data_IF_056126178501
#
_entry.id   IF_056126178501
#
_cell.length_a   1.000
_cell.length_b   1.000
_cell.length_c   1.000
_cell.angle_alpha   90.00
_cell.angle_beta   90.00
_cell.angle_gamma   90.00
#
_symmetry.space_group_name_H-M   'P 1'
#
loop_
_entity.id
_entity.type
_entity.pdbx_description
1 polymer ?
#
# COMPACT_ATOMS: atom_id res chain seq x y z
N UNK A 1 13.46 19.08 0.70
CA UNK A 1 12.83 18.08 -0.34
C UNK A 1 12.78 16.77 0.62
N UNK A 2 11.43 16.27 0.61
CA UNK A 2 11.20 14.68 1.46
C UNK A 2 12.28 13.91 0.48
N UNK A 3 13.24 13.04 1.00
CA UNK A 3 13.74 11.60 0.34
C UNK A 3 12.54 11.43 -0.58
N UNK A 4 12.77 10.36 -1.35
CA UNK A 4 12.20 8.96 -1.70
C UNK A 4 12.12 8.36 -0.50
N UNK A 5 11.84 8.35 0.24
CA UNK A 5 11.73 7.00 0.99
C UNK A 5 10.55 6.14 0.15
N UNK A 6 10.07 4.76 0.56
CA UNK A 6 10.07 4.15 -0.24
C UNK A 6 8.06 4.38 0.21
N UNK A 7 7.21 4.17 -0.77
CA UNK A 7 5.57 4.37 -0.53
C UNK A 7 5.20 3.53 0.42
N UNK A 8 6.03 2.73 0.82
CA UNK A 8 5.96 1.35 1.57
C UNK A 8 6.18 1.44 3.21
N UNK A 9 6.99 1.97 4.01
CA UNK A 9 7.97 1.70 4.58
C UNK A 9 6.80 2.29 6.06
N UNK A 10 5.79 3.62 5.98
CA UNK A 10 4.74 3.71 6.60
C UNK A 10 3.46 2.99 6.69
N UNK A 11 3.55 2.20 5.41
CA UNK A 11 2.08 1.03 4.97
C UNK A 11 2.38 0.18 6.01
N UNK A 12 3.22 -0.59 6.19
CA UNK A 12 4.21 -1.90 6.14
C UNK A 12 3.57 -2.19 7.71
N UNK A 13 3.81 -1.28 8.62
CA UNK A 13 3.07 -1.05 10.24
C UNK A 13 2.17 -1.11 10.08
N UNK A 14 1.05 -0.70 9.54
CA UNK A 14 -0.22 -1.05 9.77
C UNK A 14 -0.80 -1.99 9.06
N UNK A 15 0.10 -2.22 8.26
CA UNK A 15 0.07 -4.16 7.66
C UNK A 15 0.31 -4.99 8.80
N UNK A 16 1.40 -5.25 9.14
CA UNK A 16 1.87 -5.86 10.25
C UNK A 16 1.34 -6.52 11.31
N UNK A 17 0.72 -5.06 11.87
CA UNK A 17 -0.06 -5.30 13.10
C UNK A 17 -1.24 -5.25 12.65
N UNK A 18 -1.98 -5.70 11.37
CA UNK A 18 -3.43 -5.30 11.28
C UNK A 18 -4.06 -4.62 11.81
N UNK A 19 -3.49 -3.35 12.03
CA UNK A 19 -4.27 -1.86 12.47
C UNK A 19 -4.89 -1.57 11.42
N UNK A 20 -6.89 -1.08 11.62
CA UNK A 20 -7.20 -0.77 10.77
C UNK A 20 -6.12 0.63 10.86
N UNK A 21 -6.12 1.69 10.16
CA UNK A 21 -6.25 2.81 10.04
C UNK A 21 -6.79 3.87 10.95
N UNK A 22 -7.90 3.46 10.68
CA UNK A 22 -9.11 4.49 11.29
C UNK A 22 -10.30 3.00 11.71
N UNK A 23 -10.54 3.65 13.09
CA UNK A 23 -11.98 2.46 13.06
C UNK A 23 -13.48 3.49 12.91
N UNK A 24 -14.65 2.51 13.33
CA UNK A 24 -15.96 3.54 13.01
C UNK A 24 -15.96 5.00 13.72
N UNK A 25 -15.38 5.05 14.93
CA UNK A 25 -14.68 6.26 16.01
C UNK A 25 -13.83 7.36 15.45
N UNK A 26 -13.38 7.33 14.70
CA UNK A 26 -12.28 7.66 13.97
C UNK A 26 -10.82 7.79 14.66
N UNK A 27 -10.45 6.35 15.41
CA UNK A 27 -9.27 6.12 16.47
C UNK A 27 -8.35 5.35 15.56
N UNK A 28 -6.87 5.94 15.40
CA UNK A 28 -6.10 5.20 14.74
C UNK A 28 -5.77 3.58 15.70
N UNK A 29 -5.05 2.90 15.58
CA UNK A 29 -5.03 2.00 16.27
C UNK A 29 -3.44 1.57 16.04
N UNK A 30 -2.65 1.98 15.22
CA UNK A 30 -1.25 1.37 15.01
C UNK A 30 -0.04 2.32 16.03
N UNK A 31 -1.15 2.44 17.17
CA UNK A 31 -0.33 3.04 18.39
C UNK A 31 -0.52 2.22 19.66
N UNK A 32 -0.91 1.21 19.12
CA UNK A 32 -1.20 -0.01 20.56
C UNK A 32 0.18 -0.63 20.33
N UNK A 33 0.68 -1.39 21.69
CA UNK A 33 1.79 -2.41 22.21
C UNK A 33 2.45 -2.92 20.80
N UNK A 34 1.18 -3.68 19.68
CA UNK A 34 1.41 -4.41 18.59
C UNK A 34 1.55 -3.68 17.61
N UNK A 35 0.72 -2.06 17.20
CA UNK A 35 1.73 -1.13 16.31
C UNK A 35 3.10 -0.88 16.43
N UNK A 36 3.00 -0.41 17.79
CA UNK A 36 4.76 -0.14 18.11
C UNK A 36 5.55 -0.63 17.79
N UNK A 37 5.50 -2.35 18.10
CA UNK A 37 6.03 -3.53 17.94
C UNK A 37 6.34 -3.42 16.50
N UNK A 38 5.32 -3.28 15.29
CA UNK A 38 5.27 -3.43 14.19
C UNK A 38 6.08 -1.98 13.56
N UNK A 39 6.23 -1.00 14.34
CA UNK A 39 7.00 0.27 13.71
C UNK A 39 8.49 -0.26 13.98
N UNK A 40 8.49 -0.46 15.24
CA UNK A 40 10.07 -1.46 15.82
C UNK A 40 10.53 -2.21 14.83
N UNK A 41 9.78 -2.77 14.57
CA UNK A 41 10.54 -3.87 13.11
C UNK A 41 10.83 -3.21 12.03
N UNK A 42 10.09 -2.63 11.61
CA UNK A 42 10.35 -1.75 9.99
C UNK A 42 11.61 -0.77 10.10
N UNK A 43 11.63 0.09 11.32
CA UNK A 43 12.53 0.93 11.70
C UNK A 43 13.86 0.07 11.40
N UNK A 44 13.78 -1.28 12.64
CA UNK A 44 14.90 -2.01 12.66
C UNK A 44 15.86 -2.37 11.65
N UNK A 45 15.17 -2.47 10.41
CA UNK A 45 15.85 -3.04 9.06
C UNK A 45 16.10 -2.23 8.35
N UNK A 46 16.19 -0.51 9.04
CA UNK A 46 16.94 0.45 8.72
C UNK A 46 17.38 0.59 9.53
N UNK A 47 17.38 1.28 10.32
CA UNK A 47 18.78 1.85 11.31
C UNK A 47 19.61 0.86 12.33
N UNK A 48 18.88 -0.20 12.22
CA UNK A 48 19.86 -0.86 12.98
C UNK A 48 20.63 -2.04 12.25
N UNK A 49 19.81 -3.24 11.14
CA UNK A 49 20.29 -3.86 10.38
C UNK A 49 20.81 -3.93 9.52
N UNK A 50 20.74 -2.64 8.64
CA UNK A 50 21.03 -2.07 7.38
C UNK A 50 20.76 -3.13 6.05
N UNK A 51 19.35 -3.30 6.13
CA UNK A 51 18.94 -3.71 5.10
C UNK A 51 18.23 -2.85 4.04
N UNK A 52 17.99 -1.83 4.41
CA UNK A 52 17.81 -0.44 3.45
C UNK A 52 18.45 0.51 4.21
N UNK A 53 18.63 1.19 3.08
CA UNK A 53 18.76 3.17 3.33
C UNK A 53 17.75 4.04 2.43
N UNK A 54 17.71 4.71 3.19
CA UNK A 54 16.29 5.91 2.51
C UNK A 54 17.40 6.90 1.27
N UNK A 55 18.65 6.74 1.76
CA UNK A 55 19.08 7.57 0.45
C UNK A 55 19.93 6.96 -0.62
N UNK A 56 19.28 5.67 -0.64
CA UNK A 56 20.60 4.40 -1.70
C UNK A 56 19.60 4.04 -2.90
N UNK A 57 18.84 4.74 -3.64
CA UNK A 57 17.99 5.02 -4.58
C UNK A 57 16.54 4.72 -4.51
N UNK A 58 15.58 5.00 -5.29
CA UNK A 58 14.51 5.03 -5.18
C UNK A 58 14.21 3.62 -5.20
N UNK A 59 13.68 2.64 -4.22
CA UNK A 59 12.63 1.71 -3.75
C UNK A 59 12.24 0.31 -5.08
N UNK A 60 11.55 1.38 -6.15
CA UNK A 60 11.32 0.94 -7.77
C UNK A 60 12.98 0.04 -8.09
N UNK A 61 13.56 1.56 -8.35
CA UNK A 61 15.26 0.93 -9.18
C UNK A 61 16.04 0.06 -8.12
N UNK A 62 15.84 0.00 -6.80
CA UNK A 62 16.58 -0.81 -6.08
C UNK A 62 16.60 -2.29 -6.73
N UNK A 63 15.00 -2.86 -6.71
CA UNK A 63 14.91 -4.14 -7.17
C UNK A 63 14.94 -4.44 -8.45
N UNK A 64 14.35 -3.70 -9.32
CA UNK A 64 14.54 -3.52 -11.16
C UNK A 64 16.29 -3.29 -11.41
N UNK A 65 17.16 -2.76 -11.15
CA UNK A 65 18.43 -2.91 -10.90
C UNK A 65 19.03 -4.15 -10.36
N UNK A 66 18.40 -5.25 -9.64
CA UNK A 66 19.68 -6.16 -8.86
C UNK A 66 20.08 -5.96 -7.44
N UNK A 67 19.59 -4.87 -7.21
CA UNK A 67 20.37 -4.32 -5.98
C UNK A 67 19.51 -4.52 -4.89
N UNK A 68 18.15 -5.03 -5.22
CA UNK A 68 17.55 -5.34 -3.72
C UNK A 68 16.94 -6.66 -3.57
N UNK A 69 17.15 -8.03 -2.87
CA UNK A 69 16.94 -9.24 -2.99
C UNK A 69 14.70 -9.28 -3.06
N UNK A 70 14.79 -8.35 -2.34
CA UNK A 70 13.11 -8.27 -2.16
C UNK A 70 12.48 -7.06 -1.99
N UNK A 71 11.15 -6.76 -2.55
CA UNK A 71 10.61 -5.75 -2.83
C UNK A 71 9.50 -5.64 -2.26
N UNK A 72 8.71 -4.71 -1.30
CA UNK A 72 7.24 -4.57 -1.46
C UNK A 72 6.43 -3.80 -1.88
N UNK A 73 5.58 -4.60 -2.93
CA UNK A 73 4.57 -3.83 -4.20
C UNK A 73 2.91 -3.80 -4.02
N UNK A 74 2.39 -2.89 -4.95
CA UNK A 74 1.32 -3.40 -5.18
C UNK A 74 1.63 -4.23 -6.37
N UNK A 75 0.06 -4.59 -6.75
CA UNK A 75 0.08 -5.59 -8.00
C UNK A 75 0.44 -5.07 -9.36
N UNK A 76 0.68 -3.79 -9.58
CA UNK A 76 0.77 -2.95 -10.72
C UNK A 76 2.38 -2.92 -10.95
N UNK A 77 3.12 -3.62 -9.51
CA UNK A 77 4.34 -3.61 -9.94
C UNK A 77 5.08 -5.09 -10.82
N UNK A 78 4.28 -5.93 -10.71
CA UNK A 78 4.05 -7.58 -11.87
C UNK A 78 4.49 -6.39 -13.32
N UNK A 79 3.29 -5.58 -13.57
CA UNK A 79 3.83 -5.02 -14.93
C UNK A 79 4.72 -3.76 -15.13
N UNK A 80 5.32 -3.02 -13.82
CA UNK A 80 6.33 -2.08 -14.11
C UNK A 80 7.40 -2.94 -14.58
N UNK A 81 7.70 -4.60 -13.47
CA UNK A 81 8.72 -4.80 -13.52
C UNK A 81 9.09 -5.35 -14.84
N UNK A 82 7.78 -5.95 -16.11
CA UNK A 82 7.89 -6.85 -17.12
C UNK A 82 8.16 -5.56 -18.24
N UNK A 83 8.16 -3.76 -17.77
CA UNK A 83 8.33 -3.07 -18.79
C UNK A 83 10.06 -2.32 -18.71
N UNK A 84 10.16 -1.96 -17.29
CA UNK A 84 11.42 -1.82 -16.68
C UNK A 84 12.26 -2.66 -16.45
N UNK A 85 12.34 -3.73 -15.92
CA UNK A 85 13.39 -4.93 -16.45
C UNK A 85 12.68 -6.07 -16.93
N UNK A 86 12.53 -6.27 -18.36
CA UNK A 86 12.33 -7.64 -18.55
C UNK A 86 12.46 -8.84 -18.34
N UNK A 87 13.90 -8.61 -18.38
CA UNK A 87 14.55 -9.55 -18.16
C UNK A 87 15.33 -10.48 -16.53
N UNK A 88 14.59 -9.82 -15.66
CA UNK A 88 14.58 -9.85 -14.30
C UNK A 88 13.62 -11.21 -13.78
N UNK A 89 14.02 -11.99 -12.97
CA UNK A 89 13.70 -13.16 -12.99
C UNK A 89 13.31 -12.97 -11.48
N UNK A 90 11.52 -12.96 -10.94
CA UNK A 90 11.62 -12.78 -9.50
C UNK A 90 9.86 -13.80 -9.57
N UNK A 91 9.56 -13.65 -8.86
CA UNK A 91 8.34 -14.50 -7.50
C UNK A 91 8.09 -13.31 -7.17
N UNK A 92 6.24 -13.50 -7.07
CA UNK A 92 5.53 -12.75 -5.89
C UNK A 92 5.19 -14.21 -4.83
N UNK A 93 5.21 -13.50 -3.69
CA UNK A 93 4.09 -14.32 -2.48
C UNK A 93 3.78 -12.97 -1.77
N UNK A 94 3.02 -13.67 -0.93
CA UNK A 94 1.93 -12.95 0.27
C UNK A 94 3.47 -12.25 0.92
N UNK A 95 2.89 -10.90 1.91
CA UNK A 95 3.97 -10.11 2.12
C UNK A 95 4.67 -10.71 3.31
N UNK A 96 5.75 -11.03 3.99
CA UNK A 96 6.02 -11.91 4.93
C UNK A 96 5.82 -11.75 6.42
N UNK A 97 5.42 -11.68 7.39
CA UNK A 97 4.59 -11.61 8.26
C UNK A 97 5.24 -12.59 9.76
N UNK A 98 5.51 -11.63 11.38
CA UNK A 98 6.39 -12.37 12.13
C UNK A 98 5.60 -13.76 12.23
N UNK A 99 5.91 -14.57 12.55
CA UNK A 99 5.00 -15.82 12.82
C UNK A 99 4.29 -16.23 13.83
N UNK A 100 4.31 -15.35 15.12
CA UNK A 100 3.40 -15.30 15.98
C UNK A 100 2.04 -14.68 16.16
N UNK A 101 2.43 -13.89 14.25
CA UNK A 101 1.10 -12.63 14.54
C UNK A 101 0.67 -13.19 12.90
N UNK A 102 -0.90 -12.80 12.82
CA UNK A 102 -1.69 -13.41 11.03
C UNK A 102 -0.84 -13.21 10.11
N UNK A 103 -0.90 -13.70 8.86
CA UNK A 103 -0.50 -13.37 7.54
C UNK A 103 -1.33 -11.90 7.48
N UNK A 104 -1.17 -10.77 6.91
CA UNK A 104 -1.93 -9.68 6.48
C UNK A 104 -1.67 -9.46 5.25
N UNK A 105 -2.47 -8.52 4.17
CA UNK A 105 -1.95 -7.79 3.14
C UNK A 105 -2.88 -6.90 3.13
N UNK A 106 -2.27 -5.37 3.42
CA UNK A 106 -3.56 -4.60 3.03
C UNK A 106 -3.87 -4.68 1.23
N UNK A 107 -5.07 -3.80 1.21
CA UNK A 107 -5.90 -3.90 -0.01
C UNK A 107 -6.12 -2.26 0.26
N UNK A 108 -5.80 -1.11 -1.28
CA UNK A 108 -6.17 -0.18 -1.24
C UNK A 108 -7.16 -0.02 -3.01
N UNK A 109 -7.81 0.59 -2.92
CA UNK A 109 -8.98 0.98 -4.08
C UNK A 109 -8.60 2.28 -4.70
N UNK A 110 -8.72 2.62 -5.76
CA UNK A 110 -9.06 3.54 -6.47
C UNK A 110 -10.41 3.52 -7.36
N UNK A 111 -11.60 4.74 -7.18
CA UNK A 111 -12.95 4.96 -8.09
C UNK A 111 -12.86 5.70 -8.40
N UNK A 112 -13.44 4.97 -9.53
CA UNK A 112 -13.84 6.46 -10.80
C UNK A 112 -15.15 7.26 -10.43
N UNK A 113 -15.00 8.21 -10.40
CA UNK A 113 -16.01 9.66 -9.52
C UNK A 113 -16.24 10.07 -10.90
N UNK A 114 -17.90 10.65 -11.51
CA UNK A 114 -18.15 11.47 -11.63
C UNK A 114 -18.53 13.50 -11.31
N UNK A 115 -17.93 13.82 -11.97
CA UNK A 115 -17.86 15.36 -11.22
C UNK A 115 -19.60 15.86 -11.37
N UNK A 116 -20.10 16.44 -10.39
CA UNK A 116 -21.59 16.58 -10.06
C UNK A 116 -21.70 17.69 -11.04
N UNK A 117 -20.60 18.60 -11.60
CA UNK A 117 -20.39 20.01 -12.33
C UNK A 117 -20.32 19.45 -13.78
N UNK A 118 -20.18 17.96 -14.11
CA UNK A 118 -20.13 17.56 -15.33
C UNK A 118 -21.38 18.33 -15.96
N UNK A 119 -20.91 18.92 -17.10
CA UNK A 119 -22.20 18.94 -18.31
C UNK A 119 -22.88 18.06 -19.24
N UNK A 120 -22.14 16.57 -19.10
CA UNK A 120 -22.05 15.36 -19.51
C UNK A 120 -22.68 14.16 -18.89
N UNK A 121 -22.78 14.43 -17.86
CA UNK A 121 -23.07 13.20 -16.47
C UNK A 121 -23.46 11.86 -17.49
N UNK A 122 -24.26 11.59 -18.30
CA UNK A 122 -24.94 10.21 -18.95
C UNK A 122 -23.40 9.88 -19.56
N UNK A 123 -22.98 10.82 -20.38
CA UNK A 123 -21.95 9.91 -21.25
C UNK A 123 -20.96 9.82 -20.25
N UNK A 124 -20.42 10.21 -19.33
CA UNK A 124 -19.58 10.10 -18.20
C UNK A 124 -19.64 8.79 -17.51
N UNK A 125 -20.79 8.77 -17.02
CA UNK A 125 -21.30 7.22 -16.31
C UNK A 125 -21.37 6.26 -17.68
N UNK A 126 -21.84 6.36 -18.42
CA UNK A 126 -21.35 5.46 -19.64
C UNK A 126 -19.63 5.00 -20.20
N UNK A 127 -19.00 6.04 -19.70
CA UNK A 127 -17.75 6.17 -20.21
C UNK A 127 -16.80 5.07 -18.92
N UNK A 128 -17.75 5.67 -17.05
CA UNK A 128 -17.06 4.81 -16.07
C UNK A 128 -17.73 3.01 -16.03
N UNK A 129 -18.77 2.88 -16.75
CA UNK A 129 -19.35 1.64 -17.08
C UNK A 129 -18.79 0.65 -17.80
N UNK A 130 -18.13 1.84 -18.97
CA UNK A 130 -17.41 0.60 -19.84
C UNK A 130 -16.11 0.18 -19.42
N UNK A 131 -15.63 0.98 -18.74
CA UNK A 131 -13.65 0.96 -17.84
C UNK A 131 -14.06 -0.21 -16.72
N UNK A 132 -15.44 -0.03 -16.29
CA UNK A 132 -15.30 -1.04 -15.27
C UNK A 132 -16.49 -2.38 -15.92
N UNK A 133 -16.08 -2.71 -16.98
CA UNK A 133 -16.78 -4.23 -17.67
C UNK A 133 -15.60 -5.09 -17.28
N UNK A 134 -15.95 -6.26 -17.64
CA UNK A 134 -15.23 -7.00 -17.17
C UNK A 134 -14.34 -7.19 -18.30
N UNK A 135 -14.32 -6.85 -19.33
CA UNK A 135 -13.78 -7.13 -20.77
C UNK A 135 -12.60 -5.89 -20.88
N UNK A 136 -13.09 -4.62 -20.35
CA UNK A 136 -12.11 -3.72 -19.99
C UNK A 136 -10.80 -3.74 -18.73
N UNK A 137 -11.67 -4.23 -17.63
CA UNK A 137 -10.53 -4.38 -16.76
C UNK A 137 -9.87 -5.96 -17.23
N UNK A 138 -10.06 -6.93 -18.13
CA UNK A 138 -9.49 -7.62 -18.31
C UNK A 138 -8.10 -7.48 -19.22
N UNK A 139 -8.48 -6.41 -20.17
CA UNK A 139 -7.89 -6.00 -20.74
C UNK A 139 -6.47 -5.24 -20.20
N UNK A 140 -6.71 -4.07 -19.25
CA UNK A 140 -6.48 -3.77 -18.18
C UNK A 140 -5.08 -4.48 -17.61
N UNK A 141 -5.37 -5.48 -16.81
CA UNK A 141 -4.96 -6.53 -15.72
C UNK A 141 -4.22 -7.07 -17.10
N UNK A 142 -4.44 -7.84 -17.65
CA UNK A 142 -3.26 -8.33 -18.78
C UNK A 142 -1.94 -7.45 -19.58
N UNK A 143 -2.15 -6.60 -19.79
CA UNK A 143 -1.37 -5.33 -19.80
C UNK A 143 -0.56 -5.18 -18.91
N UNK A 144 -0.43 -5.73 -17.63
CA UNK A 144 -0.11 -5.06 -16.60
C UNK A 144 -0.81 -4.13 -15.63
N UNK A 145 -1.68 -3.57 -15.89
CA UNK A 145 -2.44 -2.82 -15.49
C UNK A 145 -2.53 -3.10 -13.56
N UNK A 146 -3.44 -2.11 -13.08
CA UNK A 146 -4.50 -2.58 -11.61
C UNK A 146 -5.03 -3.63 -11.88
N UNK A 147 -5.02 -4.22 -10.20
CA UNK A 147 -5.37 -5.67 -10.25
C UNK A 147 -7.44 -5.17 -9.90
N UNK A 148 -8.08 -6.20 -11.03
CA UNK A 148 -9.45 -5.94 -10.97
C UNK A 148 -10.23 -5.90 -10.30
N UNK A 149 -10.64 -5.34 -10.15
CA UNK A 149 -12.25 -4.89 -9.23
C UNK A 149 -13.56 -5.65 -9.65
N UNK A 150 -13.08 -6.30 -10.09
CA UNK A 150 -14.62 -7.69 -10.55
C UNK A 150 -13.94 -9.22 -9.90
N UNK A 151 -14.08 -9.45 -8.87
CA UNK A 151 -13.93 -10.84 -8.52
C UNK A 151 -14.03 -11.63 -8.83
N UNK A 152 -14.96 -11.98 -10.03
CA UNK A 152 -14.68 -12.83 -11.41
C UNK A 152 -13.57 -13.49 -11.98
N UNK A 153 -13.07 -11.93 -12.31
CA UNK A 153 -11.52 -12.38 -13.12
C UNK A 153 -10.39 -12.65 -12.50
N UNK A 154 -10.92 -12.89 -10.87
CA UNK A 154 -9.83 -13.04 -9.99
C UNK A 154 -9.41 -15.16 -10.77
N UNK A 155 -10.78 -15.60 -11.21
CA UNK A 155 -10.82 -16.99 -11.77
C UNK A 155 -10.29 -17.15 -13.53
N UNK A 156 -9.83 -15.91 -14.02
CA UNK A 156 -9.83 -15.61 -15.28
C UNK A 156 -8.24 -16.24 -15.80
N UNK A 157 -8.37 -17.98 -16.27
CA UNK A 157 -7.33 -18.28 -16.88
C UNK A 157 -5.82 -17.79 -17.57
N UNK A 158 -6.72 -16.82 -18.37
CA UNK A 158 -5.16 -15.96 -19.10
C UNK A 158 -4.82 -15.32 -18.38
N UNK A 159 -5.13 -14.25 -17.31
CA UNK A 159 -4.42 -13.99 -16.48
C UNK A 159 -3.78 -14.51 -15.34
N UNK A 160 -4.46 -15.94 -14.67
CA UNK A 160 -3.84 -17.07 -13.96
C UNK A 160 -2.06 -17.21 -14.97
N UNK A 161 -2.44 -17.33 -15.95
CA UNK A 161 -1.31 -17.85 -16.92
C UNK A 161 -0.65 -17.56 -16.30
N UNK A 162 -0.13 -16.37 -15.77
CA UNK A 162 1.12 -15.96 -15.07
C UNK A 162 1.29 -16.37 -13.61
N UNK A 163 2.41 -16.79 -13.50
CA UNK A 163 2.32 -17.31 -12.04
C UNK A 163 2.62 -16.31 -10.63
N UNK A 164 2.65 -15.34 -10.94
CA UNK A 164 3.28 -13.94 -10.32
C UNK A 164 1.71 -13.24 -10.48
N UNK A 165 0.79 -13.40 -11.02
CA UNK A 165 0.00 -12.80 -10.56
C UNK A 165 -1.04 -13.79 -10.25
N UNK A 166 -1.22 -14.90 -10.59
CA UNK A 166 -2.13 -15.89 -9.95
C UNK A 166 -1.56 -16.05 -8.53
N UNK A 167 -0.17 -15.82 -8.34
CA UNK A 167 0.01 -16.02 -6.32
C UNK A 167 -0.68 -14.63 -6.04
N UNK A 168 -0.64 -13.21 -6.50
CA UNK A 168 -1.66 -12.23 -5.93
C UNK A 168 -3.19 -12.62 -5.76
N UNK A 169 -3.64 -12.94 -7.20
CA UNK A 169 -5.31 -13.17 -6.66
C UNK A 169 -5.59 -14.43 -5.90
N UNK A 170 -4.57 -15.21 -5.51
CA UNK A 170 -4.58 -15.98 -4.30
C UNK A 170 -4.92 -15.62 -3.17
N UNK A 171 -3.95 -14.64 -2.73
CA UNK A 171 -3.70 -13.93 -1.58
C UNK A 171 -4.75 -13.10 -1.59
N UNK A 172 -5.32 -11.62 -2.93
CA UNK A 172 -6.46 -11.10 -2.73
C UNK A 172 -7.54 -10.88 -1.86
N UNK A 173 -8.25 -12.41 -0.97
CA UNK A 173 -9.31 -12.51 -0.43
C UNK A 173 -8.83 -12.40 0.72
N UNK A 174 -7.72 -12.10 1.16
CA UNK A 174 -7.26 -12.05 2.24
C UNK A 174 -6.91 -10.70 2.93
N UNK A 175 -6.80 -9.36 2.11
CA UNK A 175 -6.73 -8.50 2.16
C UNK A 175 -7.55 -7.38 2.89
N UNK A 176 -7.07 -6.79 3.63
CA UNK A 176 -7.43 -6.00 4.68
C UNK A 176 -7.82 -4.63 3.74
N UNK A 177 -8.52 -3.71 4.12
CA UNK A 177 -8.88 -2.36 3.19
C UNK A 177 -8.39 -1.42 4.10
N UNK A 178 -7.14 -0.49 3.20
CA UNK A 178 -6.44 0.01 3.74
C UNK A 178 -7.04 1.58 3.87
N UNK A 179 -8.17 2.06 4.16
CA UNK A 179 -9.00 2.88 3.60
C UNK A 179 -9.16 3.98 4.81
N UNK A 180 -7.89 5.37 4.86
CA UNK A 180 -8.00 6.25 5.43
C UNK A 180 -8.67 7.32 5.00
N UNK A 181 -9.15 7.93 6.28
CA UNK A 181 -10.19 9.25 5.63
C UNK A 181 -9.16 10.45 5.42
N UNK A 182 -9.09 11.26 4.23
CA UNK A 182 -8.77 12.23 3.34
C UNK A 182 -6.78 11.82 3.79
N UNK A 183 -7.06 10.37 2.88
CA UNK A 183 -5.86 10.07 2.01
C UNK A 183 -4.26 10.70 2.62
N UNK A 184 -4.38 11.97 1.24
CA UNK A 184 -3.27 13.01 1.47
C UNK A 184 -2.72 13.53 2.80
N UNK A 185 -3.66 13.57 3.85
CA UNK A 185 -3.31 14.69 5.35
C UNK A 185 -2.87 13.36 6.12
N UNK A 186 -3.25 12.10 5.84
CA UNK A 186 -3.16 10.72 7.08
C UNK A 186 -1.64 10.71 6.25
N UNK A 187 -1.25 10.44 4.84
CA UNK A 187 -0.11 10.00 4.65
C UNK A 187 1.04 10.80 4.80
N UNK A 188 0.41 12.42 5.12
CA UNK A 188 1.94 13.13 5.35
C UNK A 188 1.81 13.17 6.95
N UNK A 189 0.95 12.66 7.66
CA UNK A 189 0.72 12.47 9.15
C UNK A 189 1.80 11.18 9.08
N UNK A 190 1.86 10.32 8.54
CA UNK A 190 2.38 8.80 8.89
C UNK A 190 4.12 9.13 8.34
N UNK A 191 3.74 9.63 7.12
CA UNK A 191 5.48 10.22 6.47
C UNK A 191 6.41 10.97 7.60
N UNK A 192 5.79 12.14 8.59
CA UNK A 192 6.13 12.38 9.52
C UNK A 192 6.59 11.52 10.51
N UNK A 193 5.89 10.21 11.19
CA UNK A 193 6.08 9.45 12.05
C UNK A 193 7.79 8.86 11.40
N UNK A 194 7.88 8.42 10.09
CA UNK A 194 8.88 7.76 9.74
C UNK A 194 10.34 8.62 9.58
N UNK A 195 10.07 10.16 9.05
CA UNK A 195 10.80 10.94 9.03
C UNK A 195 11.61 11.26 10.76
N UNK A 196 11.03 11.36 11.40
CA UNK A 196 10.80 11.60 12.79
C UNK A 196 12.24 10.79 13.30
N UNK A 197 11.20 8.97 13.08
CA UNK A 197 12.73 7.54 13.42
C UNK A 197 13.82 7.47 12.61
N UNK A 198 13.05 8.01 11.59
CA UNK A 198 14.53 7.68 10.50
C UNK A 198 16.11 8.71 10.56
N UNK A 199 15.38 9.96 10.24
CA UNK A 199 15.85 11.13 9.78
C UNK A 199 16.31 11.71 11.19
N UNK A 200 15.69 11.85 11.99
CA UNK A 200 15.56 12.55 13.46
C UNK A 200 16.24 11.62 14.81
N UNK A 201 16.10 10.71 14.34
CA UNK A 201 16.63 9.45 15.24
C UNK A 201 15.72 9.67 16.86
N UNK A 202 14.55 10.29 16.58
CA UNK A 202 13.82 9.99 17.66
C UNK A 202 12.96 8.28 18.23
N UNK A 203 12.76 8.41 19.39
CA UNK A 203 12.59 7.40 19.77
C UNK A 203 10.74 6.89 19.08
N UNK A 204 10.75 5.58 18.54
CA UNK A 204 10.09 5.05 18.15
C UNK A 204 8.46 5.07 18.40
N UNK A 205 8.25 4.67 20.06
CA UNK A 205 7.32 4.39 20.73
C UNK A 205 6.42 6.05 20.78
N UNK A 206 7.06 7.01 21.66
CA UNK A 206 6.88 8.50 21.31
C UNK A 206 6.64 9.23 19.53
N UNK A 207 7.43 8.91 18.63
CA UNK A 207 7.04 9.15 17.40
C UNK A 207 5.46 8.28 17.14
N UNK A 208 5.49 7.25 16.80
CA UNK A 208 4.12 6.72 16.57
C UNK A 208 2.79 7.35 17.65
N UNK A 209 3.24 7.22 19.13
CA UNK A 209 2.10 7.79 19.66
C UNK A 209 1.81 9.54 19.00
N UNK A 210 2.43 10.36 19.07
CA UNK A 210 2.60 11.58 18.42
C UNK A 210 1.79 11.74 17.08
N UNK A 211 2.18 10.56 16.48
CA UNK A 211 1.65 10.99 15.21
C UNK A 211 -0.14 10.63 14.96
N UNK A 212 -0.26 9.57 16.22
CA UNK A 212 -1.31 9.28 16.32
C UNK A 212 -2.10 9.73 16.98
N UNK A 213 -1.83 11.12 17.80
CA UNK A 213 -2.49 11.75 17.84
C UNK A 213 -2.95 12.90 17.16
N UNK A 214 -1.73 13.41 16.40
CA UNK A 214 -1.79 14.39 15.09
C UNK A 214 -3.17 13.91 13.95
N UNK A 215 -3.25 12.72 13.81
CA UNK A 215 -4.31 12.05 12.92
C UNK A 215 -5.49 11.70 13.76
N UNK A 216 -5.77 11.83 14.94
CA UNK A 216 -7.03 11.89 15.25
C UNK A 216 -7.73 13.13 15.34
N UNK A 217 -6.97 13.77 15.86
CA UNK A 217 -6.92 15.11 16.15
C UNK A 217 -6.98 16.08 14.58
N UNK A 218 -6.85 15.44 13.41
CA UNK A 218 -7.02 15.80 11.74
C UNK A 218 -8.75 15.34 11.85
N UNK A 219 -8.62 14.02 12.33
CA UNK A 219 -10.32 13.56 12.20
C UNK A 219 -11.42 14.32 12.82
N UNK A 220 -10.96 14.56 14.26
CA UNK A 220 -11.89 15.43 14.84
C UNK A 220 -12.40 16.93 13.96
N UNK A 221 -11.14 17.36 13.33
CA UNK A 221 -11.28 18.81 12.99
C UNK A 221 -11.78 18.53 11.20
N UNK A 222 -11.92 17.59 10.96
CA UNK A 222 -12.48 17.33 9.42
C UNK A 222 -13.81 16.72 9.10
N UNK A 223 -13.97 15.81 10.69
CA UNK A 223 -15.51 15.46 10.68
C UNK A 223 -16.43 15.68 11.75
N UNK A 224 -15.71 16.54 12.59
CA UNK A 224 -16.91 17.35 13.56
C UNK A 224 -16.86 16.27 15.05
N UNK A 225 -16.22 15.67 15.57
CA UNK A 225 -16.22 14.45 16.57
C UNK A 225 -16.13 15.44 18.21
#
# INVERSE_FOLDING_TARGET
MPLPTSTYYYQMPAQLCQCLPVDDNYNVNYDSDWGIEAWQFVTDLVTKDGDDHPQFLADQQKFSLGKAAMRISEYVGIGDLKLAAPDLKFKVFATPHPASKPPSIMGSSWSYVVSSASKQIKAAWSWVQFLTSAESQKKWAAGGGECPSRVALLADEELRSNPNVAAAFDAFPTAIPMDGWGWDDVWTIRQAIWDRIVLQNADVAASVKQGAEEERALYKKKFGL
#
